data_IF_589054524244
#
_entry.id   IF_589054524244
#
_cell.length_a   1.000
_cell.length_b   1.000
_cell.length_c   1.000
_cell.angle_alpha   90.00
_cell.angle_beta   90.00
_cell.angle_gamma   90.00
#
_symmetry.space_group_name_H-M   'P 1'
#
loop_
_entity.id
_entity.type
_entity.pdbx_description
1 polymer ?
#
# COMPACT_ATOMS: atom_id res chain seq x y z
N UNK A 1 -2.15 25.48 -41.59
CA UNK A 1 -1.71 24.95 -42.27
C UNK A 1 -2.34 24.11 -43.27
N UNK A 2 -2.09 25.22 -44.50
CA UNK A 2 -3.58 25.08 -45.32
C UNK A 2 -2.46 24.92 -46.66
N UNK A 3 -3.21 23.59 -47.35
CA UNK A 3 -2.72 22.84 -48.54
C UNK A 3 -3.09 23.99 -49.97
N UNK A 4 -2.59 24.84 -50.63
CA UNK A 4 -3.20 25.73 -51.60
C UNK A 4 -1.83 25.86 -52.30
N UNK A 5 -2.32 25.40 -53.50
CA UNK A 5 -1.70 25.16 -54.88
C UNK A 5 -1.74 24.21 -55.76
N UNK A 6 -1.24 24.38 -56.91
CA UNK A 6 -1.42 23.74 -58.44
C UNK A 6 -2.95 23.85 -58.66
N UNK A 7 -3.38 24.37 -59.64
CA UNK A 7 -2.71 24.30 -60.72
C UNK A 7 -2.81 25.65 -61.82
N UNK A 8 -2.15 26.66 -61.79
CA UNK A 8 -2.42 27.43 -63.03
C UNK A 8 -1.36 27.05 -64.45
N UNK A 9 -1.41 27.05 -65.51
CA UNK A 9 -0.57 27.22 -67.11
C UNK A 9 -1.67 25.14 -67.61
N UNK A 10 -2.65 25.61 -68.54
CA UNK A 10 -2.70 25.56 -70.20
C UNK A 10 -3.49 27.04 -70.75
N UNK A 11 -3.00 27.23 -71.05
CA UNK A 11 -3.61 28.36 -72.05
C UNK A 11 -2.86 27.92 -74.17
N UNK A 12 -3.88 28.28 -74.66
CA UNK A 12 -3.44 27.95 -76.58
C UNK A 12 -3.84 26.64 -76.45
N UNK A 13 -5.06 26.53 -76.99
CA UNK A 13 -5.59 25.78 -78.25
C UNK A 13 -6.61 26.44 -79.12
N UNK A 14 -7.02 26.22 -80.00
CA UNK A 14 -7.86 26.60 -81.16
C UNK A 14 -9.19 26.41 -80.93
N UNK A 15 -10.75 26.88 -81.59
CA UNK A 15 -11.69 26.71 -81.68
C UNK A 15 -12.02 26.73 -83.10
N UNK A 16 -13.44 26.11 -83.60
CA UNK A 16 -13.99 25.27 -82.79
C UNK A 16 -14.73 24.13 -83.99
N UNK A 17 -14.68 22.88 -83.59
CA UNK A 17 -15.49 21.56 -84.34
C UNK A 17 -16.86 21.97 -83.46
N UNK A 18 -17.66 21.67 -84.59
CA UNK A 18 -19.34 21.91 -84.42
C UNK A 18 -19.51 21.06 -82.95
N UNK A 19 -20.31 21.82 -82.18
CA UNK A 19 -20.88 21.31 -80.54
C UNK A 19 -21.61 20.13 -80.97
N UNK A 20 -21.34 19.24 -81.60
CA UNK A 20 -22.05 17.56 -81.60
C UNK A 20 -22.33 17.26 -80.24
N UNK A 21 -23.13 17.79 -79.69
CA UNK A 21 -24.36 17.70 -78.29
C UNK A 21 -23.56 16.27 -77.35
N UNK A 22 -22.83 16.31 -76.89
CA UNK A 22 -22.33 16.00 -75.35
C UNK A 22 -23.36 15.70 -74.42
N UNK A 23 -24.68 15.78 -74.90
CA UNK A 23 -25.47 15.37 -74.01
C UNK A 23 -25.04 14.12 -73.46
N UNK A 24 -23.93 14.07 -73.27
CA UNK A 24 -24.38 12.81 -72.16
C UNK A 24 -25.43 12.66 -71.47
N UNK A 25 -26.45 12.07 -71.73
CA UNK A 25 -27.61 11.56 -71.21
C UNK A 25 -27.55 10.61 -70.03
N UNK A 26 -27.39 11.28 -69.22
CA UNK A 26 -26.81 11.36 -67.88
C UNK A 26 -28.01 10.68 -67.15
N UNK A 27 -28.00 9.52 -67.41
CA UNK A 27 -29.49 8.41 -66.89
C UNK A 27 -29.31 8.64 -65.44
N UNK A 28 -30.19 9.36 -64.82
CA UNK A 28 -30.72 10.14 -63.73
C UNK A 28 -30.99 8.34 -62.77
N UNK A 29 -31.81 7.53 -63.44
CA UNK A 29 -32.35 6.59 -63.15
C UNK A 29 -30.89 5.54 -62.30
N UNK A 30 -30.01 5.90 -63.17
CA UNK A 30 -28.59 4.66 -63.19
C UNK A 30 -28.04 5.46 -61.47
N UNK A 31 -27.73 6.59 -61.89
CA UNK A 31 -26.90 7.33 -60.61
C UNK A 31 -28.01 7.23 -59.56
N UNK A 32 -29.49 7.32 -59.63
CA UNK A 32 -30.10 7.07 -58.30
C UNK A 32 -30.10 5.94 -57.71
N UNK A 33 -29.95 5.01 -58.86
CA UNK A 33 -29.37 3.39 -58.42
C UNK A 33 -28.39 3.11 -57.69
N UNK A 34 -27.16 3.56 -58.21
CA UNK A 34 -25.91 4.06 -57.50
C UNK A 34 -26.05 4.30 -56.03
N UNK A 35 -26.51 5.33 -56.04
CA UNK A 35 -26.63 6.36 -54.80
C UNK A 35 -27.57 5.00 -53.67
N UNK A 36 -28.63 4.56 -54.04
CA UNK A 36 -29.21 4.26 -52.98
C UNK A 36 -28.35 2.77 -52.59
N UNK A 37 -27.77 2.07 -53.85
CA UNK A 37 -26.75 0.86 -53.22
C UNK A 37 -25.44 0.94 -52.81
N UNK A 38 -24.60 2.58 -52.62
CA UNK A 38 -24.36 2.74 -51.84
C UNK A 38 -24.62 3.12 -50.35
N UNK A 39 -25.59 3.79 -50.35
CA UNK A 39 -26.53 3.60 -49.09
C UNK A 39 -26.88 2.55 -48.31
N UNK A 40 -26.95 1.60 -49.15
CA UNK A 40 -27.37 -0.13 -48.34
C UNK A 40 -25.96 -0.67 -47.89
N UNK A 41 -24.64 -0.16 -48.58
CA UNK A 41 -23.44 -0.73 -48.24
C UNK A 41 -22.93 -0.21 -47.12
N UNK A 42 -23.10 1.43 -46.72
CA UNK A 42 -23.20 2.21 -45.72
C UNK A 42 -23.55 1.54 -44.67
N UNK A 43 -24.93 1.62 -44.29
CA UNK A 43 -25.38 0.28 -43.52
C UNK A 43 -25.35 -0.44 -43.04
N UNK A 44 -25.29 -1.49 -44.41
CA UNK A 44 -24.38 -3.08 -44.04
C UNK A 44 -22.94 -3.20 -42.87
N UNK A 45 -22.33 -2.03 -43.98
CA UNK A 45 -20.76 -1.48 -43.15
C UNK A 45 -20.78 -1.23 -41.43
N UNK A 46 -21.68 -0.64 -41.35
CA UNK A 46 -22.05 0.40 -39.70
C UNK A 46 -22.54 -0.97 -39.36
N UNK A 47 -23.51 -1.92 -39.18
CA UNK A 47 -24.07 -2.84 -38.63
C UNK A 47 -22.61 -3.73 -38.47
N UNK A 48 -22.06 -4.30 -39.35
CA UNK A 48 -20.37 -5.10 -39.63
C UNK A 48 -19.89 -4.74 -38.37
N UNK A 49 -19.79 -2.95 -38.45
CA UNK A 49 -18.75 -2.70 -37.34
C UNK A 49 -19.36 -2.52 -35.98
N UNK A 50 -20.55 -2.65 -35.63
CA UNK A 50 -20.81 -2.41 -34.97
C UNK A 50 -20.64 -4.19 -33.94
N UNK A 51 -21.30 -5.26 -34.98
CA UNK A 51 -20.91 -6.68 -34.76
C UNK A 51 -19.36 -6.87 -34.24
N UNK A 52 -18.43 -6.23 -34.84
CA UNK A 52 -17.04 -6.38 -34.76
C UNK A 52 -16.86 -6.14 -33.65
N UNK A 53 -17.16 -4.93 -33.12
CA UNK A 53 -16.79 -4.08 -31.64
C UNK A 53 -17.66 -4.98 -31.25
N UNK A 54 -18.72 -5.48 -31.05
CA UNK A 54 -19.30 -6.44 -29.83
C UNK A 54 -18.64 -7.76 -29.35
N UNK A 55 -17.88 -8.42 -30.72
CA UNK A 55 -17.27 -9.84 -30.60
C UNK A 55 -15.64 -9.01 -30.11
N UNK A 56 -15.44 -8.34 -30.23
CA UNK A 56 -14.38 -7.40 -29.33
C UNK A 56 -13.97 -7.44 -28.54
N UNK A 57 -15.00 -6.97 -27.84
CA UNK A 57 -15.70 -6.64 -26.43
C UNK A 57 -15.76 -8.31 -25.37
N UNK A 58 -16.46 -9.09 -26.48
CA UNK A 58 -16.88 -10.39 -25.62
C UNK A 58 -15.56 -10.84 -25.58
N UNK A 59 -13.92 -11.12 -26.44
CA UNK A 59 -13.19 -11.96 -26.48
C UNK A 59 -12.38 -11.03 -25.25
N UNK A 60 -12.54 -9.43 -25.38
CA UNK A 60 -11.52 -9.22 -24.06
C UNK A 60 -12.04 -9.50 -22.87
N UNK A 61 -13.54 -9.40 -22.64
CA UNK A 61 -14.01 -9.95 -21.34
C UNK A 61 -13.54 -11.35 -21.41
N UNK A 62 -13.60 -11.97 -22.17
CA UNK A 62 -13.24 -13.30 -22.07
C UNK A 62 -12.06 -13.96 -22.14
N UNK A 63 -10.62 -13.28 -22.73
CA UNK A 63 -9.51 -13.55 -22.38
C UNK A 63 -8.80 -12.92 -21.41
N UNK A 64 -9.44 -11.81 -20.71
CA UNK A 64 -8.93 -10.99 -19.64
C UNK A 64 -8.23 -11.75 -18.48
N UNK A 65 -9.48 -12.83 -18.27
CA UNK A 65 -9.51 -13.92 -17.17
C UNK A 65 -8.35 -14.74 -17.14
N UNK A 66 -8.38 -15.38 -17.94
CA UNK A 66 -7.23 -16.29 -18.64
C UNK A 66 -6.16 -16.13 -19.03
N UNK A 67 -5.40 -14.13 -19.26
CA UNK A 67 -4.43 -13.74 -19.11
C UNK A 67 -3.84 -13.71 -17.66
N UNK A 68 -4.71 -13.09 -16.84
CA UNK A 68 -4.45 -12.97 -15.84
C UNK A 68 -4.24 -14.21 -14.86
N UNK A 69 -4.27 -15.21 -14.98
CA UNK A 69 -4.77 -16.71 -14.53
C UNK A 69 -3.25 -16.76 -15.24
N UNK A 70 -2.83 -17.24 -16.70
CA UNK A 70 -1.73 -17.28 -16.56
C UNK A 70 0.09 -16.61 -15.86
N UNK A 71 -0.34 -15.52 -15.85
CA UNK A 71 0.44 -14.69 -15.13
C UNK A 71 0.39 -14.70 -13.76
N UNK A 72 -0.66 -15.12 -12.90
CA UNK A 72 -0.43 -15.12 -11.77
C UNK A 72 0.65 -16.89 -11.61
N UNK A 73 -0.33 -17.86 -12.11
CA UNK A 73 0.40 -18.95 -12.20
C UNK A 73 1.95 -19.22 -12.78
N UNK A 74 2.28 -18.17 -13.72
CA UNK A 74 3.77 -18.01 -13.91
C UNK A 74 4.44 -17.73 -12.49
N UNK A 75 3.81 -16.33 -12.12
CA UNK A 75 4.47 -15.58 -11.56
C UNK A 75 4.47 -16.54 -10.08
N UNK A 76 3.13 -17.29 -9.81
CA UNK A 76 3.57 -18.53 -8.75
C UNK A 76 4.81 -19.37 -8.83
N UNK A 77 4.96 -19.65 -10.00
CA UNK A 77 5.85 -20.51 -10.16
C UNK A 77 7.43 -19.68 -10.12
N UNK A 78 7.61 -18.91 -10.45
CA UNK A 78 8.53 -17.96 -10.32
C UNK A 78 9.34 -17.57 -8.65
N UNK A 79 7.67 -17.29 -7.65
CA UNK A 79 7.97 -16.56 -6.63
C UNK A 79 8.42 -18.30 -5.75
N UNK A 80 8.35 -19.06 -6.40
CA UNK A 80 8.80 -20.41 -5.33
C UNK A 80 10.18 -20.92 -5.73
N UNK A 81 10.89 -20.01 -6.92
CA UNK A 81 12.40 -20.39 -7.44
C UNK A 81 12.90 -19.35 -7.24
N UNK A 82 12.65 -18.16 -6.60
CA UNK A 82 13.18 -17.24 -5.90
C UNK A 82 13.94 -17.75 -4.70
N UNK A 83 15.77 -16.94 -4.56
CA UNK A 83 16.52 -17.43 -3.51
C UNK A 83 15.90 -16.97 -2.20
N UNK A 84 16.09 -17.94 -1.41
CA UNK A 84 15.63 -16.93 0.37
C UNK A 84 16.36 -15.75 0.73
N UNK A 85 17.32 -15.16 0.14
CA UNK A 85 17.96 -14.40 0.38
C UNK A 85 16.76 -13.03 -0.39
N UNK A 86 16.81 -13.35 -1.10
CA UNK A 86 15.50 -12.01 -2.23
C UNK A 86 14.26 -11.91 -1.83
N UNK A 87 14.17 -13.05 -1.02
CA UNK A 87 12.31 -13.21 -0.27
C UNK A 87 12.67 -12.76 1.16
N UNK A 88 13.56 -12.83 2.01
CA UNK A 88 14.14 -12.45 2.94
C UNK A 88 14.04 -10.35 2.99
N UNK A 89 15.19 -9.95 2.12
CA UNK A 89 15.43 -8.66 1.77
C UNK A 89 13.99 -8.25 1.10
N UNK A 90 13.07 -8.63 0.53
CA UNK A 90 11.59 -8.45 0.57
C UNK A 90 11.05 -7.91 1.16
N UNK A 91 10.87 -9.16 2.02
CA UNK A 91 10.24 -8.88 3.80
C UNK A 91 10.73 -8.01 4.38
N UNK A 92 12.01 -7.83 4.23
CA UNK A 92 12.56 -6.67 5.10
C UNK A 92 12.40 -5.50 4.29
N UNK A 93 12.28 -5.11 3.66
CA UNK A 93 11.55 -3.56 2.67
C UNK A 93 10.17 -3.62 3.21
N UNK A 94 9.67 -4.34 2.86
CA UNK A 94 7.85 -4.85 3.39
C UNK A 94 7.97 -4.43 4.95
N UNK A 95 8.68 -4.56 5.74
CA UNK A 95 8.58 -4.51 6.99
C UNK A 95 9.20 -3.20 7.62
N UNK A 96 10.25 -2.70 6.84
CA UNK A 96 10.41 -1.19 7.13
C UNK A 96 9.72 -0.12 6.85
N UNK A 97 8.99 -0.47 5.34
CA UNK A 97 7.66 0.27 4.74
C UNK A 97 6.32 0.28 5.49
N UNK A 98 6.42 -0.86 6.65
CA UNK A 98 5.05 -0.63 7.41
C UNK A 98 5.49 0.63 8.46
N UNK A 99 4.75 1.71 8.29
CA UNK A 99 4.80 3.01 8.47
C UNK A 99 4.12 3.20 10.00
N UNK A 100 3.44 2.20 9.89
CA UNK A 100 2.54 1.94 11.47
C UNK A 100 3.12 1.01 12.64
N UNK A 101 4.17 0.35 11.94
CA UNK A 101 5.13 -0.48 12.80
C UNK A 101 4.31 -1.36 12.81
N UNK A 102 3.40 -2.65 12.90
CA UNK A 102 2.72 -3.14 13.00
C UNK A 102 3.37 -4.27 12.91
N UNK A 103 3.33 -5.58 13.50
CA UNK A 103 3.60 -7.04 13.60
C UNK A 103 3.23 -7.62 12.63
N UNK A 104 2.38 -7.19 11.76
CA UNK A 104 0.74 -7.77 10.87
C UNK A 104 1.75 -8.06 9.86
N UNK A 105 2.51 -7.58 9.13
CA UNK A 105 3.44 -7.84 7.98
C UNK A 105 4.15 -9.04 8.35
N UNK A 106 4.75 -9.44 9.06
CA UNK A 106 5.64 -10.29 9.74
C UNK A 106 4.59 -11.70 9.77
N UNK A 107 3.53 -11.66 10.04
CA UNK A 107 2.23 -12.63 10.18
C UNK A 107 2.06 -12.69 8.94
N UNK A 108 1.56 -11.94 8.30
CA UNK A 108 0.87 -12.09 6.60
C UNK A 108 2.09 -12.64 5.75
N UNK A 109 3.18 -12.60 5.91
CA UNK A 109 3.99 -12.81 4.98
C UNK A 109 4.14 -14.54 5.51
N UNK A 110 4.54 -14.65 6.20
CA UNK A 110 4.42 -16.09 7.30
C UNK A 110 4.03 -17.00 6.79
N UNK A 111 2.52 -16.86 6.49
CA UNK A 111 0.93 -17.45 6.20
C UNK A 111 0.34 -17.54 5.00
N UNK A 112 1.55 -17.01 3.86
CA UNK A 112 1.24 -17.23 2.21
C UNK A 112 1.48 -18.55 1.85
N UNK A 113 3.02 -19.48 2.51
CA UNK A 113 3.21 -20.60 2.12
C UNK A 113 4.23 -20.85 2.82
N UNK A 114 4.54 -22.91 2.93
CA UNK A 114 5.60 -23.33 3.86
C UNK A 114 6.86 -22.66 3.40
N UNK A 115 7.54 -22.42 2.37
CA UNK A 115 8.47 -21.63 2.11
C UNK A 115 8.75 -20.04 2.59
N UNK A 116 7.46 -19.57 2.36
CA UNK A 116 7.38 -17.56 3.27
C UNK A 116 7.49 -18.19 4.17
N UNK A 117 7.35 -18.72 5.28
CA UNK A 117 7.24 -19.20 6.85
C UNK A 117 8.20 -19.43 7.01
N UNK A 118 9.21 -20.03 6.42
CA UNK A 118 10.75 -21.17 6.53
C UNK A 118 11.55 -19.78 6.26
N UNK A 119 11.52 -19.01 5.14
CA UNK A 119 12.34 -17.40 5.08
C UNK A 119 11.95 -16.47 6.06
N UNK A 120 10.30 -16.03 6.23
CA UNK A 120 10.07 -15.14 7.66
C UNK A 120 10.25 -15.56 8.86
N UNK A 121 10.66 -17.13 9.32
CA UNK A 121 11.40 -17.35 10.36
C UNK A 121 12.30 -17.26 10.50
N UNK A 122 13.47 -17.46 9.42
CA UNK A 122 14.78 -17.07 9.54
C UNK A 122 15.08 -16.01 8.86
N UNK A 123 14.08 -14.95 8.96
CA UNK A 123 14.45 -13.52 8.74
C UNK A 123 14.43 -12.75 10.69
N UNK A 124 15.36 -12.67 11.26
CA UNK A 124 14.90 -11.76 12.31
C UNK A 124 14.40 -10.90 12.36
N UNK A 125 15.10 -10.15 11.30
CA UNK A 125 14.56 -8.41 11.57
C UNK A 125 13.01 -8.77 11.30
N UNK A 126 12.15 -9.41 10.66
CA UNK A 126 10.71 -9.29 10.70
C UNK A 126 10.50 -9.24 12.27
N UNK A 127 10.72 -10.00 13.12
CA UNK A 127 10.32 -10.27 14.70
C UNK A 127 10.50 -8.65 15.22
N UNK A 128 11.20 -7.93 15.16
CA UNK A 128 11.50 -6.87 16.49
C UNK A 128 10.32 -6.06 16.60
N UNK A 129 9.23 -6.51 15.87
CA UNK A 129 8.18 -5.40 16.37
C UNK A 129 7.52 -5.91 16.96
N UNK A 130 7.22 -5.85 18.17
CA UNK A 130 5.60 -6.61 19.10
C UNK A 130 4.69 -5.74 19.68
N UNK A 131 3.63 -5.55 19.29
CA UNK A 131 2.59 -5.06 20.80
C UNK A 131 1.85 -5.86 21.62
N UNK A 132 2.02 -6.71 21.27
CA UNK A 132 0.72 -7.91 22.17
C UNK A 132 1.74 -9.13 23.36
N UNK A 133 1.36 -9.33 24.31
CA UNK A 133 1.96 -10.37 25.45
C UNK A 133 1.73 -11.69 24.79
N UNK A 134 0.84 -11.63 24.23
CA UNK A 134 0.79 -13.39 23.91
C UNK A 134 1.62 -13.41 22.67
N UNK A 135 2.08 -12.31 22.21
CA UNK A 135 3.09 -12.87 20.61
C UNK A 135 4.47 -12.38 21.14
N UNK A 136 4.49 -11.62 22.18
CA UNK A 136 5.73 -11.13 22.38
C UNK A 136 7.05 -11.58 23.18
N UNK A 137 6.65 -13.18 23.52
CA UNK A 137 7.54 -13.99 23.90
C UNK A 137 7.87 -14.63 22.51
N UNK A 138 7.25 -15.19 22.02
CA UNK A 138 7.93 -15.55 20.20
C UNK A 138 8.30 -14.65 19.17
N UNK A 139 8.09 -13.60 19.34
CA UNK A 139 8.59 -12.19 18.79
C UNK A 139 10.29 -12.37 19.13
N UNK A 140 10.52 -11.92 20.76
CA UNK A 140 11.91 -12.42 21.34
C UNK A 140 12.61 -13.26 21.09
N UNK A 141 12.33 -14.36 20.91
CA UNK A 141 12.97 -15.76 20.41
C UNK A 141 13.52 -15.57 19.20
N UNK A 142 12.57 -14.99 18.30
CA UNK A 142 12.73 -15.39 16.83
C UNK A 142 13.67 -13.95 16.17
N UNK A 143 13.60 -12.95 16.93
CA UNK A 143 14.81 -11.99 16.35
C UNK A 143 15.73 -12.22 16.82
N UNK A 144 16.26 -13.11 17.83
CA UNK A 144 17.75 -13.52 18.11
C UNK A 144 18.44 -12.22 18.63
N UNK A 145 19.58 -12.53 18.32
CA UNK A 145 20.26 -10.99 18.71
C UNK A 145 20.36 -9.58 18.18
N UNK A 146 19.77 -9.36 17.44
CA UNK A 146 19.14 -8.42 16.77
C UNK A 146 19.01 -7.22 17.45
N UNK A 147 20.17 -5.88 17.66
CA UNK A 147 20.15 -4.90 18.93
C UNK A 147 19.09 -3.82 18.89
N UNK A 148 17.83 -3.82 17.55
CA UNK A 148 16.80 -2.60 17.58
C UNK A 148 16.06 -3.11 17.56
N UNK A 149 15.32 -3.57 18.64
CA UNK A 149 13.46 -4.12 19.24
C UNK A 149 12.84 -2.75 19.37
N UNK A 150 11.94 -2.67 18.30
CA UNK A 150 10.67 -1.70 18.17
C UNK A 150 9.63 -2.29 19.15
N UNK A 151 9.55 -1.69 20.67
CA UNK A 151 8.34 -2.04 21.28
C UNK A 151 7.67 -1.05 21.57
N UNK A 152 6.04 -1.68 21.21
CA UNK A 152 4.54 -1.08 21.80
C UNK A 152 4.60 -1.28 22.95
N UNK A 153 4.67 -0.83 23.93
CA UNK A 153 4.47 -0.87 25.00
C UNK A 153 2.64 -0.90 25.03
N UNK A 154 2.03 -0.27 24.59
CA UNK A 154 0.26 0.30 24.26
C UNK A 154 -0.31 -0.91 23.93
N UNK A 155 -0.93 -1.87 24.85
CA UNK A 155 -2.12 -3.08 24.08
C UNK A 155 -3.10 -2.48 24.09
N UNK A 156 -3.25 -1.91 22.44
CA UNK A 156 -4.24 -1.42 21.74
C UNK A 156 -5.45 -2.30 22.07
N UNK A 157 -5.90 -3.21 23.51
CA UNK A 157 -7.06 -3.81 23.91
C UNK A 157 -8.16 -2.89 24.34
N UNK A 158 -9.14 -3.64 23.90
CA UNK A 158 -10.25 -2.64 24.61
C UNK A 158 -11.84 -4.02 25.59
N UNK A 159 -11.22 -4.14 26.92
CA UNK A 159 -10.67 -2.95 27.48
C UNK A 159 -9.29 -2.79 27.90
N UNK A 160 -9.12 -1.63 28.58
CA UNK A 160 -7.18 -1.50 28.50
C UNK A 160 -6.81 -2.89 29.65
N UNK A 161 -5.72 -3.05 29.73
CA UNK A 161 -4.82 -4.40 30.45
C UNK A 161 -5.15 -3.57 31.38
N UNK A 162 -5.16 -4.34 32.59
CA UNK A 162 -5.10 -4.25 34.37
C UNK A 162 -3.16 -4.15 34.31
N UNK A 163 -3.12 -3.70 35.57
CA UNK A 163 -1.59 -3.74 35.88
C UNK A 163 -1.33 -5.07 36.32
N UNK A 164 -1.49 -5.86 36.41
CA UNK A 164 -1.19 -7.18 36.35
C UNK A 164 -0.71 -7.67 35.52
N UNK A 165 -1.58 -7.51 34.18
CA UNK A 165 -1.36 -7.64 32.76
C UNK A 165 -0.47 -6.87 32.28
N UNK A 166 -0.29 -5.91 32.39
CA UNK A 166 0.39 -4.84 32.18
C UNK A 166 2.10 -5.25 33.09
N UNK A 167 1.93 -5.50 34.39
CA UNK A 167 3.69 -6.17 34.71
C UNK A 167 3.78 -7.72 34.13
N UNK A 168 3.07 -8.44 34.07
CA UNK A 168 3.51 -9.80 32.82
C UNK A 168 4.42 -9.55 32.15
N UNK A 169 3.87 -8.27 31.54
CA UNK A 169 4.28 -7.89 29.95
C UNK A 169 5.71 -7.68 29.73
N UNK A 170 5.60 -6.44 31.13
CA UNK A 170 7.23 -5.77 31.34
C UNK A 170 7.92 -6.74 31.78
N UNK A 171 7.60 -7.89 32.85
CA UNK A 171 8.49 -9.12 33.24
C UNK A 171 8.96 -9.95 32.30
N UNK A 172 8.59 -10.17 30.95
CA UNK A 172 8.95 -10.84 29.67
C UNK A 172 9.87 -9.76 28.84
N UNK A 173 9.55 -8.54 28.70
CA UNK A 173 10.36 -7.59 27.85
C UNK A 173 11.33 -6.90 28.69
N UNK A 174 11.33 -6.52 29.50
CA UNK A 174 12.61 -5.63 30.30
C UNK A 174 14.02 -6.53 30.79
N UNK A 175 13.95 -8.23 30.63
CA UNK A 175 15.32 -8.74 30.31
C UNK A 175 15.95 -8.40 28.92
N UNK A 176 15.53 -8.16 27.84
CA UNK A 176 15.58 -7.58 26.53
C UNK A 176 15.62 -6.21 26.18
N UNK A 177 15.69 -5.21 27.53
CA UNK A 177 15.74 -3.45 27.71
C UNK A 177 16.82 -3.17 26.68
N UNK A 178 18.39 -4.07 26.97
CA UNK A 178 19.36 -3.29 26.43
C UNK A 178 18.74 -3.63 24.52
N UNK A 179 18.02 -3.75 24.21
CA UNK A 179 18.04 -4.18 22.80
C UNK A 179 17.18 -3.12 22.06
N UNK A 180 16.29 -2.66 23.14
CA UNK A 180 15.52 -1.51 22.50
C UNK A 180 15.60 -0.29 21.67
N UNK A 181 15.67 -0.19 20.54
CA UNK A 181 16.08 1.04 19.99
C UNK A 181 14.93 2.10 19.87
N UNK A 182 13.73 1.66 19.70
CA UNK A 182 12.41 2.11 19.94
C UNK A 182 11.28 1.51 21.04
N UNK A 183 10.88 2.73 21.86
CA UNK A 183 9.77 2.11 23.04
C UNK A 183 8.42 3.41 22.37
N UNK A 184 7.20 2.71 22.61
CA UNK A 184 6.18 3.67 22.52
C UNK A 184 5.05 3.33 23.67
N UNK A 185 4.73 4.33 24.42
CA UNK A 185 3.62 3.73 25.21
C UNK A 185 2.57 4.30 25.45
N UNK A 186 1.69 4.37 26.83
CA UNK A 186 0.64 5.35 26.99
C UNK A 186 0.81 6.02 28.85
N UNK A 187 1.35 6.52 28.66
CA UNK A 187 1.56 6.78 30.27
C UNK A 187 -0.35 7.38 30.87
N UNK A 188 -0.57 5.79 31.60
CA UNK A 188 -1.63 6.37 32.23
C UNK A 188 -1.10 5.30 33.94
N UNK A 189 -2.29 5.42 34.98
CA UNK A 189 -1.95 5.01 36.14
C UNK A 189 -1.67 3.63 35.89
N UNK A 190 -2.58 2.31 35.25
CA UNK A 190 -2.24 1.12 34.90
C UNK A 190 -0.31 0.83 34.19
N UNK A 191 -0.04 1.49 33.79
CA UNK A 191 1.09 1.20 33.37
C UNK A 191 1.95 2.01 34.35
N UNK A 192 2.02 3.24 35.00
CA UNK A 192 2.66 3.58 36.63
C UNK A 192 3.09 2.60 37.37
N UNK A 193 1.92 1.93 37.68
CA UNK A 193 1.69 0.75 38.82
C UNK A 193 2.52 -0.37 38.11
N UNK A 194 2.32 -0.93 37.00
CA UNK A 194 3.53 -2.16 36.32
C UNK A 194 4.85 -1.52 36.40
N UNK A 195 4.98 -0.53 36.26
CA UNK A 195 6.36 0.11 36.53
C UNK A 195 6.90 0.12 37.92
N UNK A 196 6.07 0.35 38.86
CA UNK A 196 6.51 0.35 40.05
C UNK A 196 7.74 -0.72 40.71
N UNK A 197 7.49 -1.43 40.28
CA UNK A 197 8.38 -2.78 40.91
C UNK A 197 10.16 -2.81 40.08
N UNK A 198 10.22 -1.76 38.46
CA UNK A 198 11.19 -1.55 37.37
C UNK A 198 11.73 -0.09 37.97
N UNK A 199 12.37 -0.13 38.67
CA UNK A 199 13.04 1.03 39.17
C UNK A 199 14.47 0.77 38.54
N UNK A 200 15.22 2.02 37.52
CA UNK A 200 16.76 2.10 36.88
C UNK A 200 16.81 1.23 35.68
N UNK A 201 15.52 1.72 34.57
CA UNK A 201 15.80 0.53 33.92
C UNK A 201 16.58 1.08 32.79
N UNK A 202 17.58 0.58 32.26
CA UNK A 202 18.84 0.54 31.77
C UNK A 202 18.45 0.54 30.34
N UNK A 203 18.32 1.24 29.29
CA UNK A 203 17.94 1.52 27.78
C UNK A 203 19.58 2.24 26.72
N UNK A 204 20.48 1.77 27.15
CA UNK A 204 21.57 1.95 26.13
C UNK A 204 21.06 1.98 25.00
N UNK A 205 20.72 1.24 24.32
CA UNK A 205 20.34 1.32 22.61
C UNK A 205 19.49 2.41 22.12
N UNK A 206 18.45 2.77 23.14
CA UNK A 206 17.35 3.39 22.93
C UNK A 206 17.69 4.79 22.18
N UNK A 207 16.80 4.98 21.13
CA UNK A 207 16.92 6.28 20.11
C UNK A 207 15.64 6.36 20.04
N UNK A 208 14.55 6.13 20.08
CA UNK A 208 13.38 6.24 19.81
C UNK A 208 12.80 6.39 21.22
N UNK A 209 11.68 7.55 21.58
CA UNK A 209 10.96 7.51 22.49
C UNK A 209 9.44 7.96 22.27
N UNK A 210 8.14 7.53 22.34
CA UNK A 210 7.02 7.98 22.06
C UNK A 210 6.22 7.94 23.24
N UNK A 211 5.82 8.71 23.97
CA UNK A 211 5.05 8.75 25.25
C UNK A 211 3.91 9.46 24.75
N UNK A 212 2.58 8.57 24.81
CA UNK A 212 1.76 9.31 25.24
C UNK A 212 0.68 9.66 26.32
N UNK A 213 0.34 10.70 26.89
CA UNK A 213 -1.12 11.07 28.20
C UNK A 213 -1.82 10.28 27.92
N UNK A 214 -2.39 9.81 28.82
CA UNK A 214 -3.10 8.79 29.27
C UNK A 214 -4.61 10.41 29.71
N UNK A 215 -5.96 9.98 29.43
CA UNK A 215 -6.62 11.39 30.19
C UNK A 215 -6.72 11.52 31.52
N UNK A 216 -6.30 10.47 32.32
CA UNK A 216 -5.91 10.60 33.79
C UNK A 216 -4.73 10.95 34.36
N UNK A 217 -4.12 11.66 33.44
CA UNK A 217 -2.96 12.07 33.71
C UNK A 217 -2.61 13.56 34.10
N UNK A 218 -2.22 12.94 35.47
CA UNK A 218 -1.93 14.78 36.22
C UNK A 218 -0.48 15.10 35.92
N UNK A 219 -0.18 16.20 35.70
CA UNK A 219 0.93 16.77 35.11
C UNK A 219 2.13 16.47 36.86
N UNK A 220 2.43 15.39 37.31
CA UNK A 220 3.42 15.19 37.60
C UNK A 220 4.49 14.11 36.83
N UNK A 221 5.88 14.20 37.48
CA UNK A 221 6.48 13.89 36.73
C UNK A 221 6.65 12.46 35.88
N UNK A 222 7.42 12.36 34.84
CA UNK A 222 6.78 11.49 33.62
C UNK A 222 7.64 9.92 34.03
N UNK A 223 7.22 8.80 33.68
CA UNK A 223 7.39 7.45 34.38
C UNK A 223 8.93 7.46 34.08
N UNK A 224 9.37 7.67 33.07
CA UNK A 224 10.77 7.45 32.73
C UNK A 224 11.91 9.07 32.73
N UNK A 225 11.58 9.26 33.77
CA UNK A 225 12.13 10.55 34.30
C UNK A 225 13.98 9.96 34.92
N UNK A 226 13.50 8.95 35.40
CA UNK A 226 14.77 8.22 35.80
C UNK A 226 15.65 7.05 35.18
N UNK A 227 14.84 6.85 34.01
CA UNK A 227 15.68 5.95 33.23
C UNK A 227 17.01 6.09 32.84
N UNK A 228 18.15 5.99 31.94
CA UNK A 228 19.07 5.61 31.61
C UNK A 228 18.70 5.30 29.91
N UNK A 229 19.29 6.68 29.41
CA UNK A 229 18.96 6.44 27.97
C UNK A 229 19.97 7.43 27.00
N UNK A 230 21.00 6.50 26.94
CA UNK A 230 22.43 8.01 27.03
C UNK A 230 22.21 7.68 25.27
N UNK A 231 21.69 7.12 24.55
CA UNK A 231 21.52 7.55 22.85
C UNK A 231 20.20 7.86 22.78
N UNK A 232 19.25 8.29 23.25
CA UNK A 232 18.31 9.10 22.61
C UNK A 232 18.46 10.48 21.70
N UNK A 233 18.29 9.68 20.70
CA UNK A 233 18.06 11.20 19.26
C UNK A 233 16.89 11.59 19.79
N UNK A 234 15.53 10.92 19.69
CA UNK A 234 13.96 11.47 19.44
C UNK A 234 12.85 11.39 20.36
N UNK A 235 12.94 12.12 21.05
CA UNK A 235 11.57 11.70 21.65
C UNK A 235 10.54 12.77 21.75
N UNK A 236 9.17 11.69 21.61
CA UNK A 236 8.07 12.76 21.41
C UNK A 236 7.21 12.39 22.51
N UNK A 237 6.23 14.06 22.82
CA UNK A 237 4.99 13.40 23.79
C UNK A 237 4.12 14.37 23.52
N UNK A 238 2.62 13.22 23.79
CA UNK A 238 1.47 13.96 22.78
C UNK A 238 0.21 13.61 24.13
N UNK A 239 -0.22 14.84 24.31
CA UNK A 239 -1.59 15.07 25.34
C UNK A 239 -2.52 14.83 24.62
N UNK A 240 -3.01 13.37 24.84
CA UNK A 240 -4.60 13.81 24.51
C UNK A 240 -5.17 14.73 24.99
N UNK A 241 -5.40 15.14 25.91
CA UNK A 241 -5.65 16.39 26.57
C UNK A 241 -5.69 17.85 26.02
N UNK A 242 -4.78 17.95 25.02
CA UNK A 242 -4.50 18.77 24.17
C UNK A 242 -5.29 18.74 22.67
N UNK A 243 -5.05 17.07 22.60
CA UNK A 243 -5.88 16.73 20.70
C UNK A 243 -7.43 17.11 21.00
N UNK A 244 -7.92 16.58 22.70
CA UNK A 244 -9.37 16.78 22.59
C UNK A 244 -10.10 18.15 22.41
N UNK A 245 -9.33 19.03 23.24
CA UNK A 245 -9.13 20.38 23.33
C UNK A 245 -9.32 20.87 22.04
N UNK A 246 -7.85 20.56 21.26
CA UNK A 246 -8.19 21.44 19.76
C UNK A 246 -9.31 20.68 18.88
N UNK A 247 -9.37 19.74 18.85
CA UNK A 247 -10.28 18.64 18.17
C UNK A 247 -11.74 19.57 18.05
N UNK A 248 -12.21 19.90 19.78
CA UNK A 248 -13.10 20.73 20.38
C UNK A 248 -13.47 22.14 19.13
N UNK A 249 -12.44 22.13 19.41
CA UNK A 249 -12.20 23.90 18.75
C UNK A 249 -12.19 23.69 17.42
N UNK A 250 -12.26 22.56 16.66
CA UNK A 250 -12.14 22.98 14.89
C UNK A 250 -13.79 21.92 14.94
N UNK A 251 -14.55 21.61 15.57
CA UNK A 251 -16.00 21.03 15.38
C UNK A 251 -15.98 19.96 14.64
N UNK A 252 -15.16 19.22 14.72
CA UNK A 252 -15.29 17.52 14.50
C UNK A 252 -15.56 16.91 15.75
N UNK A 253 -16.98 16.47 15.57
CA UNK A 253 -17.55 15.39 15.93
C UNK A 253 -16.96 13.95 16.09
N UNK A 254 -16.34 13.39 16.53
CA UNK A 254 -16.44 12.14 16.57
C UNK A 254 -17.57 11.00 16.53
#
# INVERSE_FOLDING_TARGET
MTITSYLTSISSISPPEPAANFLCSLDLSELVHSLRSLEKSLVELDALRVQMKIRTLGLERYCRPLVFEKAVTKMRGDLKRMPDEILAFIFQAGHDMDRYGHYKFAVSVSHVSRHFREVALSTPRLWTRGECPLQISAFIARSRSVSALDIKASPMTRPPPDATTLSQFLDLLLPHSRRWSSLQFVDNEQLRLAFQPHTNIQLPELRHLDARYGYDFNEVTPIWANWEMRHLDNYSTLSLRKFVSTARSYGMHA
#
